data_IF_802984079568
#
_entry.id   IF_802984079568
#
_cell.length_a   1.000
_cell.length_b   1.000
_cell.length_c   1.000
_cell.angle_alpha   90.00
_cell.angle_beta   90.00
_cell.angle_gamma   90.00
#
_symmetry.space_group_name_H-M   'P 1'
#
loop_
_entity.id
_entity.type
_entity.pdbx_description
1 polymer ?
#
# COMPACT_ATOMS: atom_id res chain seq x y z
N UNK A 1 11.75 -12.36 -12.14
CA UNK A 1 11.78 -10.78 -12.56
C UNK A 1 11.77 -9.95 -11.57
N UNK A 2 13.14 -8.91 -12.35
CA UNK A 2 13.34 -7.87 -10.95
C UNK A 2 12.19 -6.98 -10.76
N UNK A 3 12.25 -6.74 -9.14
CA UNK A 3 10.75 -5.71 -8.72
C UNK A 3 11.37 -4.43 -9.20
N UNK A 4 10.29 -3.37 -9.66
CA UNK A 4 11.26 -2.17 -10.01
C UNK A 4 10.04 -1.39 -8.77
N UNK A 5 10.73 -0.45 -7.61
CA UNK A 5 10.46 0.45 -6.98
C UNK A 5 10.35 2.15 -7.29
N UNK A 6 9.31 2.81 -7.40
CA UNK A 6 8.90 4.11 -7.68
C UNK A 6 8.69 4.90 -6.24
N UNK A 7 9.86 5.94 -5.65
CA UNK A 7 10.04 5.93 -4.90
C UNK A 7 9.90 7.59 -5.02
N UNK A 8 8.76 8.10 -4.24
CA UNK A 8 8.17 9.24 -3.99
C UNK A 8 8.50 10.05 -2.69
N UNK A 9 8.64 11.37 -2.57
CA UNK A 9 9.06 12.06 -1.15
C UNK A 9 10.98 12.86 -1.05
N UNK A 10 10.61 13.87 0.52
CA UNK A 10 11.73 14.56 0.46
C UNK A 10 12.53 14.08 1.28
N UNK A 11 13.38 13.98 1.01
CA UNK A 11 14.53 13.13 2.02
C UNK A 11 16.02 11.80 1.15
N UNK A 12 15.19 11.27 0.32
CA UNK A 12 15.66 10.45 -0.23
C UNK A 12 17.34 11.23 -0.71
N UNK A 13 18.16 10.21 -0.60
CA UNK A 13 19.81 10.62 -1.02
C UNK A 13 20.42 9.22 -1.49
N UNK A 14 19.92 8.91 -2.74
CA UNK A 14 20.72 7.47 -3.43
C UNK A 14 22.13 7.71 -2.98
N UNK A 15 22.51 6.78 -2.37
CA UNK A 15 23.72 6.36 -2.03
C UNK A 15 24.88 5.56 -2.92
N UNK A 16 24.10 5.00 -3.77
CA UNK A 16 24.45 3.97 -4.54
C UNK A 16 23.75 4.16 -5.86
N UNK A 17 24.15 3.62 -6.72
CA UNK A 17 22.98 3.65 -8.08
C UNK A 17 22.34 1.51 -8.02
N UNK A 18 21.02 2.17 -7.39
CA UNK A 18 19.98 1.01 -7.33
C UNK A 18 19.28 1.24 -8.63
N UNK A 19 19.71 -0.03 -9.53
CA UNK A 19 19.04 0.38 -10.56
C UNK A 19 17.52 -0.20 -10.37
N UNK A 20 16.99 -0.70 -9.72
CA UNK A 20 15.85 -1.03 -9.92
C UNK A 20 14.98 -0.38 -8.57
N UNK A 21 15.23 0.99 -8.55
CA UNK A 21 14.68 1.91 -7.61
C UNK A 21 14.65 3.30 -8.46
N UNK A 22 13.49 3.79 -8.77
CA UNK A 22 13.27 4.93 -9.65
C UNK A 22 12.76 6.24 -8.57
N UNK A 23 13.69 7.04 -8.17
CA UNK A 23 13.13 8.48 -7.19
C UNK A 23 12.64 9.61 -8.11
N UNK A 24 11.48 9.59 -8.01
CA UNK A 24 10.57 10.65 -8.84
C UNK A 24 10.42 12.16 -8.05
N UNK A 25 11.06 12.51 -7.31
CA UNK A 25 11.04 13.56 -6.48
C UNK A 25 9.95 13.26 -5.60
N UNK A 26 9.56 15.21 -4.61
CA UNK A 26 8.78 15.08 -4.30
C UNK A 26 7.39 16.01 -4.76
N UNK A 27 6.20 15.63 -4.56
CA UNK A 27 5.24 16.08 -4.66
C UNK A 27 4.31 16.95 -4.05
N UNK A 28 3.31 17.69 -4.10
CA UNK A 28 2.61 18.18 -3.12
C UNK A 28 1.36 16.97 -2.36
N UNK A 29 0.69 16.96 -1.77
CA UNK A 29 -0.08 15.51 -1.59
C UNK A 29 -1.37 15.45 -2.48
N UNK A 30 -2.12 16.25 -2.76
CA UNK A 30 -2.70 16.45 -3.73
C UNK A 30 -2.33 15.88 -4.92
N UNK A 31 -1.46 16.09 -5.80
CA UNK A 31 -0.52 15.86 -6.82
C UNK A 31 -0.05 14.27 -6.93
N UNK A 32 0.31 13.92 -5.66
CA UNK A 32 0.93 12.14 -5.63
C UNK A 32 -0.10 11.02 -6.64
N UNK A 33 -1.36 10.95 -6.41
CA UNK A 33 -2.26 10.47 -6.87
C UNK A 33 -2.17 10.28 -8.46
N UNK A 34 -1.25 11.17 -8.92
CA UNK A 34 -1.31 11.49 -10.45
C UNK A 34 0.22 11.19 -11.12
N UNK A 35 0.70 10.78 -9.92
CA UNK A 35 1.92 9.85 -10.19
C UNK A 35 2.31 8.81 -9.78
N UNK A 36 1.26 7.91 -9.10
CA UNK A 36 0.97 6.58 -9.19
C UNK A 36 0.90 5.53 -10.29
N UNK A 37 1.90 5.56 -11.21
CA UNK A 37 2.12 4.23 -11.86
C UNK A 37 2.45 2.90 -11.90
N UNK A 38 2.26 2.54 -10.59
CA UNK A 38 2.95 1.17 -10.29
C UNK A 38 1.54 0.18 -10.14
N UNK A 39 2.28 -1.10 -9.85
CA UNK A 39 1.07 -2.04 -9.95
C UNK A 39 0.62 -2.41 -8.66
N UNK A 40 1.52 -2.24 -7.44
CA UNK A 40 1.02 -1.88 -6.42
C UNK A 40 1.47 -0.54 -5.50
N UNK A 41 0.30 -0.51 -4.36
CA UNK A 41 1.37 0.68 -3.39
C UNK A 41 1.79 -0.50 -2.32
N UNK A 42 3.17 -0.06 -2.14
CA UNK A 42 3.67 -0.46 -0.40
C UNK A 42 3.47 0.29 0.73
N UNK A 43 2.63 -0.38 1.85
CA UNK A 43 2.57 0.09 3.10
C UNK A 43 3.94 -0.84 3.85
N UNK A 44 4.99 -0.37 4.21
CA UNK A 44 5.96 -0.84 4.81
C UNK A 44 6.88 -0.11 5.81
N UNK A 45 7.46 0.25 6.96
CA UNK A 45 7.90 1.23 7.99
C UNK A 45 9.05 0.07 8.00
N UNK A 46 9.96 0.90 9.13
CA UNK A 46 11.15 0.01 9.96
C UNK A 46 12.42 -0.19 8.86
N UNK A 47 13.03 -0.80 9.45
CA UNK A 47 14.54 -0.43 9.64
C UNK A 47 15.27 -1.66 8.81
N UNK A 48 14.32 -2.75 8.67
CA UNK A 48 14.12 -4.02 8.31
C UNK A 48 13.24 -4.58 6.87
N UNK A 49 13.75 -4.95 6.16
CA UNK A 49 13.06 -6.05 4.66
C UNK A 49 12.83 -6.96 4.87
N UNK A 50 12.66 -7.76 6.51
CA UNK A 50 12.48 -8.77 7.26
C UNK A 50 10.80 -8.61 7.70
N UNK A 51 11.54 -7.53 8.60
CA UNK A 51 9.58 -7.51 9.17
C UNK A 51 9.67 -6.09 9.50
N UNK A 52 8.49 -5.53 10.04
CA UNK A 52 8.74 -4.27 10.47
C UNK A 52 8.59 -4.21 11.92
N UNK A 53 10.27 -3.56 12.16
CA UNK A 53 10.72 -3.98 13.56
C UNK A 53 11.13 -2.21 13.58
N UNK A 54 12.12 -2.26 15.13
CA UNK A 54 11.87 -1.00 15.24
C UNK A 54 10.37 -0.05 15.58
N UNK A 55 10.85 1.30 16.40
CA UNK A 55 9.23 2.27 16.85
C UNK A 55 8.83 2.56 15.71
N UNK A 56 8.93 2.99 14.63
CA UNK A 56 7.64 3.04 13.54
C UNK A 56 7.14 1.67 12.93
N UNK A 57 7.62 0.78 12.76
CA UNK A 57 7.61 -0.57 12.24
C UNK A 57 6.59 -1.36 13.41
N UNK A 58 6.70 -1.07 14.06
CA UNK A 58 6.38 -1.75 15.71
C UNK A 58 4.82 -1.06 15.53
N UNK A 59 5.02 0.43 15.45
CA UNK A 59 3.66 1.14 15.01
C UNK A 59 2.16 0.53 14.75
N UNK A 60 2.38 0.03 13.18
CA UNK A 60 1.99 -0.63 11.97
C UNK A 60 0.87 -1.41 12.49
N UNK A 61 1.17 -1.98 13.77
CA UNK A 61 0.76 -2.95 14.41
C UNK A 61 -1.02 -2.25 15.10
N UNK A 62 -1.31 -0.95 15.03
CA UNK A 62 -2.00 -0.27 16.01
C UNK A 62 -2.91 0.97 14.96
N UNK A 63 -1.66 0.99 13.85
CA UNK A 63 -1.65 2.52 12.87
C UNK A 63 -2.63 1.86 11.82
N UNK A 64 -3.72 2.80 10.97
CA UNK A 64 -3.72 2.93 9.99
C UNK A 64 -3.22 3.89 9.22
N UNK A 65 -1.86 4.19 8.42
CA UNK A 65 -1.76 4.61 7.97
C UNK A 65 -2.06 5.37 6.51
N UNK A 66 -1.72 6.61 6.45
CA UNK A 66 -2.01 7.41 5.20
C UNK A 66 -2.23 6.77 3.98
N UNK A 67 -0.69 6.33 3.80
CA UNK A 67 -0.61 5.40 2.49
C UNK A 67 -1.20 4.70 2.05
N UNK A 68 -2.05 3.74 3.21
CA UNK A 68 -3.14 2.71 2.72
C UNK A 68 -3.98 3.71 1.79
N UNK A 69 -4.56 4.47 2.64
CA UNK A 69 -5.76 5.39 1.96
C UNK A 69 -5.24 6.06 1.04
N UNK A 70 -4.18 6.20 0.72
CA UNK A 70 -4.00 6.79 -0.44
C UNK A 70 -3.79 5.76 -1.87
N UNK A 71 -3.20 4.91 -1.73
CA UNK A 71 -2.94 3.82 -2.95
C UNK A 71 -4.60 3.22 -3.11
N UNK A 72 -5.55 3.42 -1.96
CA UNK A 72 -6.74 2.62 -2.43
C UNK A 72 -7.59 3.51 -2.82
N UNK A 73 -7.50 4.30 -2.36
CA UNK A 73 -8.00 5.84 -3.31
C UNK A 73 -8.06 6.40 -4.56
N UNK A 74 -6.65 6.11 -5.14
CA UNK A 74 -6.29 5.60 -6.17
C UNK A 74 -6.70 4.82 -7.04
N UNK A 75 -6.97 3.52 -6.34
CA UNK A 75 -7.37 2.20 -7.07
C UNK A 75 -6.22 1.43 -7.48
N UNK A 76 -5.50 1.60 -6.73
CA UNK A 76 -4.57 0.78 -6.41
C UNK A 76 -4.17 -0.41 -5.86
N UNK A 77 -4.23 -1.60 -5.79
CA UNK A 77 -3.92 -2.37 -5.05
C UNK A 77 -3.00 -2.64 -4.12
N UNK A 78 -2.11 -2.80 -2.78
CA UNK A 78 -1.52 -2.89 -1.92
C UNK A 78 -1.12 -3.66 -1.41
N UNK A 79 0.21 -3.43 -0.91
CA UNK A 79 1.28 -4.91 -0.13
C UNK A 79 1.64 -4.39 0.92
N UNK A 80 1.06 -4.98 2.25
CA UNK A 80 0.98 -4.74 3.19
C UNK A 80 1.70 -5.96 4.35
N UNK A 81 2.54 -5.08 5.34
CA UNK A 81 3.04 -6.24 6.75
C UNK A 81 1.44 -6.84 7.22
N UNK A 82 1.84 -8.33 7.59
CA UNK A 82 0.81 -9.35 7.74
C UNK A 82 0.52 -8.83 9.30
N UNK A 83 1.45 -8.77 9.88
CA UNK A 83 1.30 -8.22 11.84
C UNK A 83 0.71 -6.87 11.67
N UNK A 84 0.06 -6.05 10.36
CA UNK A 84 -0.34 -4.49 10.93
C UNK A 84 -1.54 -4.72 10.95
N UNK A 85 -2.08 -3.62 11.53
CA UNK A 85 -3.41 -3.36 11.61
C UNK A 85 -4.54 -3.37 10.54
N UNK A 86 -3.96 -3.26 9.55
CA UNK A 86 -4.75 -2.92 8.07
C UNK A 86 -4.91 -4.83 7.09
N UNK A 87 -4.01 -5.76 7.89
CA UNK A 87 -3.69 -6.77 7.13
C UNK A 87 -4.86 -7.66 7.14
N UNK A 88 -5.80 -7.35 8.01
CA UNK A 88 -6.79 -8.21 7.95
C UNK A 88 -7.99 -7.79 6.72
N UNK A 89 -8.08 -6.24 6.79
CA UNK A 89 -8.74 -5.51 6.07
C UNK A 89 -8.39 -5.57 4.64
N UNK A 90 -7.07 -5.51 4.13
CA UNK A 90 -6.82 -5.85 3.05
C UNK A 90 -7.01 -7.30 2.28
N UNK A 91 -6.80 -8.21 3.07
CA UNK A 91 -7.03 -9.54 2.97
C UNK A 91 -8.62 -9.90 2.83
N UNK A 92 -9.37 -9.21 3.81
CA UNK A 92 -10.75 -9.49 3.71
C UNK A 92 -11.59 -8.55 2.67
N UNK A 93 -11.12 -7.53 1.81
CA UNK A 93 -11.38 -7.25 0.72
C UNK A 93 -10.92 -8.00 -0.65
N UNK A 94 -9.68 -8.31 -0.65
CA UNK A 94 -9.20 -8.43 -1.88
C UNK A 94 -8.73 -7.44 -2.43
N UNK A 95 -8.02 -6.74 -1.38
CA UNK A 95 -7.62 -5.20 -2.08
C UNK A 95 -6.08 -5.36 -2.23
N UNK A 96 -5.56 -6.38 -2.13
CA UNK A 96 -3.83 -6.74 -2.16
C UNK A 96 -2.93 -7.80 -1.52
N UNK A 97 -1.91 -7.72 -1.08
CA UNK A 97 -1.14 -8.99 -0.45
C UNK A 97 -1.08 -8.68 1.09
N UNK A 98 -0.90 -9.48 1.80
CA UNK A 98 -0.25 -9.42 3.33
C UNK A 98 1.06 -10.06 3.18
N UNK A 99 1.96 -10.08 3.35
CA UNK A 99 3.39 -10.46 3.54
C UNK A 99 4.26 -10.05 4.70
N UNK A 100 5.02 -11.29 5.41
CA UNK A 100 5.52 -11.57 6.44
C UNK A 100 7.16 -10.73 6.61
N UNK A 101 7.39 -11.09 5.09
CA UNK A 101 8.88 -10.46 5.01
C UNK A 101 9.01 -9.65 3.02
N UNK A 102 9.43 -8.52 3.33
CA UNK A 102 9.83 -7.95 2.01
C UNK A 102 10.55 -8.83 0.86
N UNK A 103 11.36 -10.19 0.94
CA UNK A 103 12.07 -10.94 0.73
C UNK A 103 11.15 -11.90 -0.18
N UNK A 104 9.58 -12.15 0.55
CA UNK A 104 8.18 -13.30 -0.15
C UNK A 104 8.11 -12.46 -1.58
N UNK A 105 7.96 -11.00 -1.99
CA UNK A 105 7.75 -10.34 -2.74
C UNK A 105 7.91 -10.95 -4.25
N UNK A 106 9.24 -11.25 -4.41
CA UNK A 106 9.43 -11.76 -5.65
C UNK A 106 8.67 -13.02 -6.01
N UNK A 107 8.58 -14.22 -5.25
CA UNK A 107 8.07 -15.23 -5.62
C UNK A 107 6.66 -14.99 -5.19
N UNK A 108 6.06 -14.37 -4.41
CA UNK A 108 4.53 -14.10 -4.76
C UNK A 108 3.67 -13.27 -5.72
N UNK A 109 4.90 -12.43 -6.46
CA UNK A 109 4.09 -11.70 -7.36
C UNK A 109 4.54 -12.39 -8.55
N UNK A 110 5.60 -13.34 -8.77
CA UNK A 110 5.31 -14.80 -9.81
C UNK A 110 4.19 -15.54 -9.74
N UNK A 111 3.91 -15.39 -9.03
CA UNK A 111 2.90 -17.03 -8.73
C UNK A 111 1.54 -15.99 -8.80
N UNK A 112 1.38 -14.49 -8.45
CA UNK A 112 -0.15 -13.91 -8.96
C UNK A 112 -0.06 -13.94 -10.48
N UNK A 113 -1.66 -14.63 -10.68
CA UNK A 113 -1.81 -14.97 -11.69
C UNK A 113 -2.36 -13.33 -12.91
N UNK A 114 -2.34 -13.10 -13.80
CA UNK A 114 -2.91 -11.95 -13.71
C UNK A 114 -4.34 -11.80 -13.75
N UNK A 115 -5.37 -12.93 -14.17
CA UNK A 115 -6.66 -13.01 -13.15
C UNK A 115 -6.75 -12.34 -11.75
N UNK A 116 -6.02 -12.83 -11.16
CA UNK A 116 -6.06 -12.50 -9.71
C UNK A 116 -5.91 -11.29 -9.46
N UNK A 117 -4.70 -10.77 -10.05
CA UNK A 117 -4.02 -9.56 -10.03
C UNK A 117 -5.09 -8.11 -10.19
N UNK A 118 -5.76 -8.66 -12.10
CA UNK A 118 -7.19 -7.71 -12.12
C UNK A 118 -7.96 -7.71 -11.24
N UNK A 119 -8.23 -8.71 -10.79
CA UNK A 119 -9.74 -8.95 -9.78
C UNK A 119 -8.93 -8.06 -8.33
N UNK A 120 -7.54 -7.64 -8.11
CA UNK A 120 -7.44 -7.37 -6.78
C UNK A 120 -6.94 -5.65 -7.39
N UNK A 121 -7.49 -5.15 -8.92
CA UNK A 121 -7.71 -4.42 -9.25
C UNK A 121 -9.09 -3.71 -9.12
N UNK A 122 -10.06 -4.53 -9.51
CA UNK A 122 -11.14 -4.51 -9.53
C UNK A 122 -11.86 -4.12 -8.29
N UNK A 123 -11.23 -4.75 -7.10
CA UNK A 123 -11.54 -4.55 -5.48
C UNK A 123 -10.99 -3.25 -5.10
N UNK A 124 -9.36 -2.64 -5.72
CA UNK A 124 -9.31 -1.57 -4.80
C UNK A 124 -10.29 -0.51 -5.60
N UNK A 125 -10.63 -0.72 -7.01
CA UNK A 125 -10.77 0.53 -7.45
C UNK A 125 -12.68 0.17 -7.51
N UNK A 126 -13.35 -0.85 -6.28
CA UNK A 126 -14.51 -0.25 -5.33
C UNK A 126 -14.38 0.27 -4.04
N UNK A 127 -13.08 -0.18 -3.51
CA UNK A 127 -13.06 0.59 -2.42
C UNK A 127 -12.69 2.02 -2.70
N UNK A 128 -12.12 2.30 -3.67
CA UNK A 128 -11.86 3.44 -4.02
C UNK A 128 -13.33 4.75 -4.04
N UNK A 129 -14.21 4.37 -4.82
CA UNK A 129 -15.35 4.61 -4.81
C UNK A 129 -16.42 4.78 -3.47
N UNK A 130 -15.98 3.87 -2.69
CA UNK A 130 -16.24 3.95 -1.23
C UNK A 130 -15.70 5.31 -0.53
N UNK A 131 -14.30 5.14 -0.89
CA UNK A 131 -13.46 6.56 0.00
C UNK A 131 -13.76 7.70 -0.42
N UNK A 132 -14.21 7.84 -2.15
CA UNK A 132 -14.20 9.14 -2.63
C UNK A 132 -16.02 9.68 -2.01
N UNK A 133 -17.12 8.81 -2.04
CA UNK A 133 -18.44 8.94 -1.67
C UNK A 133 -18.45 9.36 0.16
N UNK A 134 -16.94 8.82 0.99
CA UNK A 134 -17.13 9.25 2.14
C UNK A 134 -18.16 7.87 3.20
N UNK A 135 -18.30 6.83 2.63
CA UNK A 135 -18.73 5.66 3.11
C UNK A 135 -19.01 5.17 4.42
N UNK A 136 -17.01 5.37 4.52
CA UNK A 136 -16.66 4.90 6.21
C UNK A 136 -17.16 6.13 6.70
N UNK A 137 -16.82 7.20 6.82
CA UNK A 137 -17.48 8.37 8.13
C UNK A 137 -18.46 7.83 7.99
N UNK A 138 -19.60 8.07 6.97
CA UNK A 138 -20.72 8.09 7.13
C UNK A 138 -21.16 6.93 7.78
N UNK A 139 -20.77 5.60 7.43
CA UNK A 139 -21.22 4.51 8.41
C UNK A 139 -21.04 4.98 9.91
N UNK A 140 -19.63 4.87 10.14
CA UNK A 140 -19.55 5.13 11.13
C UNK A 140 -20.28 6.63 12.49
N UNK A 141 -20.72 7.74 11.10
CA UNK A 141 -21.39 8.64 12.15
C UNK A 141 -23.23 8.26 12.09
N UNK A 142 -23.08 7.25 11.13
CA UNK A 142 -24.86 6.33 11.51
C UNK A 142 -25.18 5.35 12.96
N UNK A 143 -23.95 5.09 13.24
CA UNK A 143 -23.60 3.82 14.12
C UNK A 143 -23.43 4.27 15.71
N UNK A 144 -23.14 6.05 15.72
CA UNK A 144 -23.46 6.75 16.59
C UNK A 144 -24.47 7.44 16.68
N UNK A 145 -25.46 8.02 15.76
CA UNK A 145 -26.90 8.19 16.30
C UNK A 145 -28.22 7.13 16.19
N UNK A 146 -27.74 5.89 15.95
CA UNK A 146 -28.58 5.20 16.12
C UNK A 146 -28.75 3.92 17.71
#
# INVERSE_FOLDING_TARGET
PSIRFQLMGIGYHPTEDVSNVSYLGAFAPEEVPNHLNGGFGLVWDGESLDTCDGVTGNYLRYNNPHKLSLYLSSGLPVIVWKDSAEANFVEKNGVGLAVNSLFELSERLEKLSQDEYLQLVTNAKNIMKKLKEGYYLKSAVNKIIE
#
